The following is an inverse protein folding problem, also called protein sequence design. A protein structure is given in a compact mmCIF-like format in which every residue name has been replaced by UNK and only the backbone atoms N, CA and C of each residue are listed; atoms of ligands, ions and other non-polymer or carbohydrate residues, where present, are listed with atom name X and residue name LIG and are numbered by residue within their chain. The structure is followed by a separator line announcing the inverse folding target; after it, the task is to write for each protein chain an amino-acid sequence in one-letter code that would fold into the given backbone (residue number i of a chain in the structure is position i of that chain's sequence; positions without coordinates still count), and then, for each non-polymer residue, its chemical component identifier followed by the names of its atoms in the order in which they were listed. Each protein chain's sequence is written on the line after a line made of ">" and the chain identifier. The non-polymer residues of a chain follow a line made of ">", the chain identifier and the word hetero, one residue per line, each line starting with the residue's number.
data_IF_955503461776
#
_entry.id   IF_955503461776
#
_cell.length_a   1.000
_cell.length_b   1.000
_cell.length_c   1.000
_cell.angle_alpha   90.00
_cell.angle_beta   90.00
_cell.angle_gamma   90.00
#
_symmetry.space_group_name_H-M   'P 1'
#
loop_
_entity.id
_entity.type
_entity.pdbx_description
1 polymer ?
#
# COMPACT_ATOMS: atom_id res chain seq x y z
N UNK A 1 -6.77 6.98 -18.01
CA UNK A 1 -6.27 6.59 -16.57
C UNK A 1 -6.48 7.54 -15.79
N UNK A 2 -6.27 7.40 -14.50
CA UNK A 2 -6.68 8.39 -13.71
C UNK A 2 -5.25 8.26 -12.25
N UNK A 3 -4.79 10.26 -12.37
CA UNK A 3 -4.37 9.98 -10.99
C UNK A 3 -4.19 8.78 -9.37
N UNK A 4 -3.58 8.19 -9.18
CA UNK A 4 -4.16 7.63 -7.33
C UNK A 4 -2.75 7.80 -6.26
N UNK A 5 -2.86 7.87 -5.43
CA UNK A 5 -1.78 8.09 -4.70
C UNK A 5 -2.67 7.09 -3.10
N UNK A 6 -1.85 6.07 -3.03
CA UNK A 6 -2.51 5.17 -2.44
C UNK A 6 -1.43 4.90 -1.35
N UNK A 7 -1.58 5.00 0.21
CA UNK A 7 -0.52 4.96 1.64
C UNK A 7 -1.19 3.85 2.08
N UNK A 8 -0.25 3.14 2.41
CA UNK A 8 -0.28 1.86 3.31
C UNK A 8 0.62 1.49 3.93
N UNK A 9 -0.05 1.00 4.97
CA UNK A 9 0.90 0.44 6.66
C UNK A 9 1.31 -1.18 6.55
N UNK A 10 1.98 -1.41 6.57
CA UNK A 10 2.95 -2.91 7.12
C UNK A 10 3.44 -3.18 8.50
N UNK A 11 2.62 -4.46 8.53
CA UNK A 11 2.97 -3.99 10.45
C UNK A 11 4.82 -4.70 10.09
N UNK A 12 5.39 -4.34 11.39
CA UNK A 12 6.77 -4.67 11.24
C UNK A 12 7.47 -5.71 12.09
N UNK A 13 6.26 -6.53 12.67
CA UNK A 13 7.07 -7.82 13.61
C UNK A 13 7.28 -8.73 12.36
N UNK A 14 6.84 -8.85 10.98
CA UNK A 14 7.19 -9.74 10.18
C UNK A 14 8.27 -10.05 9.48
N UNK A 15 9.32 -8.84 9.87
CA UNK A 15 10.92 -8.45 9.70
C UNK A 15 10.79 -7.74 8.44
N UNK A 16 12.13 -7.17 8.04
CA UNK A 16 12.48 -6.08 7.23
C UNK A 16 11.82 -7.00 5.87
N UNK A 17 12.84 -7.76 5.41
CA UNK A 17 12.59 -8.55 4.31
C UNK A 17 11.00 -8.92 4.04
N UNK A 18 10.02 -9.32 4.84
CA UNK A 18 8.97 -9.60 4.34
C UNK A 18 7.44 -8.02 4.04
N UNK A 19 8.22 -7.33 4.89
CA UNK A 19 8.02 -5.77 4.95
C UNK A 19 8.12 -5.21 3.29
N UNK A 20 9.28 -5.59 3.01
CA UNK A 20 9.43 -5.08 1.65
C UNK A 20 9.20 -6.25 0.39
N UNK A 21 8.93 -7.27 0.66
CA UNK A 21 8.18 -8.52 -0.35
C UNK A 21 6.77 -7.99 0.35
N UNK A 22 5.97 -7.58 1.07
CA UNK A 22 4.63 -7.29 0.87
C UNK A 22 4.31 -5.80 -0.28
N UNK A 23 5.52 -4.60 0.01
CA UNK A 23 4.84 -3.60 -1.02
C UNK A 23 5.23 -4.24 -2.17
N UNK A 24 6.35 -4.60 -2.65
CA UNK A 24 6.36 -5.12 -4.06
C UNK A 24 5.28 -6.17 -4.82
N UNK A 25 4.59 -7.10 -3.51
CA UNK A 25 3.38 -7.67 -3.77
C UNK A 25 2.27 -6.68 -4.78
N UNK A 26 1.89 -5.79 -3.83
CA UNK A 26 1.02 -4.53 -4.02
C UNK A 26 1.71 -4.16 -5.58
N UNK A 27 3.14 -3.32 -5.71
CA UNK A 27 3.35 -2.82 -6.64
C UNK A 27 3.16 -3.87 -8.25
N UNK A 28 3.46 -4.61 -8.24
CA UNK A 28 3.15 -6.00 -9.31
C UNK A 28 1.53 -6.20 -9.17
N UNK A 29 0.63 -5.87 -8.46
CA UNK A 29 -0.50 -6.32 -8.60
C UNK A 29 -1.13 -4.79 -9.68
N UNK A 30 -0.60 -3.68 -9.09
CA UNK A 30 -0.70 -2.81 -9.70
C UNK A 30 -0.68 -3.04 -11.31
N UNK A 31 0.89 -3.18 -11.81
CA UNK A 31 1.32 -3.14 -13.20
C UNK A 31 0.56 -4.39 -13.65
N UNK A 32 0.24 -5.51 -12.94
CA UNK A 32 -0.32 -6.92 -13.54
C UNK A 32 -1.63 -6.16 -14.30
N UNK A 33 -2.05 -5.06 -13.40
CA UNK A 33 -3.74 -4.62 -14.17
C UNK A 33 -3.59 -3.20 -15.02
N UNK A 34 -2.22 -2.79 -15.36
CA UNK A 34 -1.91 -1.94 -16.70
C UNK A 34 -1.62 -0.50 -15.58
N UNK A 35 -1.27 -0.60 -14.48
CA UNK A 35 -0.83 0.95 -14.03
C UNK A 35 0.36 1.35 -14.33
N UNK A 36 0.50 2.47 -14.47
CA UNK A 36 1.38 2.96 -15.19
C UNK A 36 2.21 4.47 -14.72
N UNK A 37 3.77 4.77 -14.81
CA UNK A 37 4.12 5.84 -14.00
C UNK A 37 4.02 5.38 -12.23
N UNK A 38 4.82 4.20 -12.02
CA UNK A 38 4.31 3.74 -10.32
C UNK A 38 5.61 3.95 -9.94
N UNK A 39 5.17 4.90 -9.05
CA UNK A 39 6.53 5.66 -7.66
C UNK A 39 6.07 5.24 -6.94
N UNK A 40 6.85 4.20 -5.91
CA UNK A 40 6.98 4.05 -4.41
C UNK A 40 7.95 5.21 -3.70
N UNK A 41 7.11 5.44 -2.35
CA UNK A 41 8.06 6.14 -1.34
C UNK A 41 7.64 5.74 -0.32
N UNK A 42 9.34 5.32 0.16
CA UNK A 42 9.39 4.69 1.47
C UNK A 42 9.30 5.37 2.64
N UNK A 43 8.23 5.55 3.59
CA UNK A 43 8.09 6.80 4.36
C UNK A 43 9.00 6.16 5.48
N UNK A 44 9.70 4.78 5.96
CA UNK A 44 10.04 3.89 7.15
C UNK A 44 8.67 4.15 7.92
N UNK A 45 9.82 3.35 9.22
CA UNK A 45 9.06 3.07 10.12
C UNK A 45 8.60 4.00 11.21
N UNK A 46 7.57 4.23 11.81
CA UNK A 46 6.87 5.21 12.30
C UNK A 46 5.80 4.59 13.33
N UNK A 47 5.81 5.00 14.53
CA UNK A 47 5.23 4.94 15.68
C UNK A 47 3.32 5.26 15.65
N UNK A 48 2.86 4.49 15.10
CA UNK A 48 1.22 4.42 15.71
C UNK A 48 0.62 5.55 16.56
N UNK A 49 -0.44 6.01 16.27
CA UNK A 49 -1.04 7.38 16.69
C UNK A 49 -1.85 6.40 18.18
N UNK A 50 -2.14 5.46 17.54
CA UNK A 50 -2.54 4.09 18.47
C UNK A 50 -2.74 2.93 18.26
N UNK A 51 -2.84 1.80 18.63
CA UNK A 51 -2.61 0.60 18.38
C UNK A 51 -3.49 -0.19 17.56
N UNK A 52 -2.85 -0.49 16.33
CA UNK A 52 -4.25 -1.17 15.56
C UNK A 52 -3.62 -2.61 15.29
N UNK A 53 -4.31 -3.62 15.38
CA UNK A 53 -4.01 -4.88 15.44
C UNK A 53 -3.16 -5.50 15.84
N UNK A 54 -3.18 -5.27 17.17
CA UNK A 54 -2.08 -5.31 18.30
C UNK A 54 -0.13 -4.92 17.85
N UNK A 55 -0.40 -3.66 16.56
CA UNK A 55 0.53 -3.09 16.39
C UNK A 55 0.64 -2.01 16.78
N UNK A 56 1.91 -1.62 17.15
CA UNK A 56 2.03 -0.35 18.22
C UNK A 56 3.07 0.57 17.01
N UNK A 57 3.88 -0.21 16.11
CA UNK A 57 4.86 0.34 15.08
C UNK A 57 4.32 0.11 13.36
N UNK A 58 4.65 0.80 12.53
CA UNK A 58 4.28 0.53 10.99
C UNK A 58 5.25 1.16 10.07
N UNK A 59 5.22 -0.03 8.67
CA UNK A 59 6.00 1.01 7.86
C UNK A 59 4.95 1.11 6.88
N UNK A 60 5.48 2.69 6.43
CA UNK A 60 4.80 3.54 5.96
C UNK A 60 5.10 3.47 4.53
N UNK A 61 4.00 3.15 3.24
CA UNK A 61 4.68 3.02 1.98
C UNK A 61 3.55 3.86 1.35
N UNK A 62 3.77 4.78 0.33
CA UNK A 62 2.94 5.51 -0.87
C UNK A 62 3.46 5.21 -1.97
N UNK A 63 2.46 4.83 -2.71
CA UNK A 63 2.42 4.89 -4.48
C UNK A 63 1.73 5.43 -4.89
N UNK A 64 2.17 6.53 -6.02
CA UNK A 64 1.85 7.16 -7.31
C UNK A 64 1.68 6.62 -7.91
N UNK A 65 0.76 6.28 -8.58
CA UNK A 65 0.56 5.92 -10.18
C UNK A 65 -0.92 6.05 -10.61
N UNK A 66 -0.42 5.88 -12.34
CA UNK A 66 -1.90 6.27 -13.19
C UNK A 66 -2.23 4.57 -13.42
N UNK A 67 -3.75 4.90 -12.83
CA UNK A 67 -4.45 3.02 -13.44
C UNK A 67 -5.82 3.92 -13.24
N UNK A 68 -6.53 2.71 -13.73
CA UNK A 68 -7.74 2.16 -14.23
C UNK A 68 -8.53 2.41 -12.94
N UNK A 69 -10.09 2.38 -12.55
CA UNK A 69 -10.86 2.00 -11.34
C UNK A 69 -10.39 0.80 -11.22
N UNK A 70 -10.20 -0.36 -11.82
CA UNK A 70 -10.01 -1.80 -12.08
C UNK A 70 -9.27 -2.05 -11.04
N UNK A 71 -8.01 -1.33 -11.57
CA UNK A 71 -6.60 -1.56 -10.82
C UNK A 71 -6.79 -1.12 -9.30
N UNK A 72 -7.34 -0.67 -9.16
CA UNK A 72 -7.59 0.18 -8.09
C UNK A 72 -8.57 -0.60 -6.82
N UNK A 73 -9.75 -0.82 -7.79
CA UNK A 73 -10.21 -1.79 -6.63
C UNK A 73 -9.74 -3.35 -6.77
N UNK A 74 -9.39 -3.69 -7.22
CA UNK A 74 -8.00 -5.07 -6.76
C UNK A 74 -7.51 -4.65 -6.17
N UNK A 75 -6.46 -3.86 -5.85
CA UNK A 75 -5.57 -3.12 -4.82
C UNK A 75 -6.18 -3.55 -3.42
N UNK A 76 -7.41 -2.46 -3.62
CA UNK A 76 -8.33 -2.38 -2.19
C UNK A 76 -8.99 -3.98 -2.37
N UNK A 77 -9.37 -4.52 -2.19
CA UNK A 77 -9.54 -6.04 -1.78
C UNK A 77 -8.29 -6.75 -1.52
N UNK A 78 -7.02 -6.71 -2.39
CA UNK A 78 -6.46 -7.73 -1.77
C UNK A 78 -5.37 -6.61 -0.43
N UNK A 79 -5.64 -5.96 -0.08
CA UNK A 79 -5.22 -5.28 0.56
C UNK A 79 -5.93 -5.49 1.90
N UNK A 80 -7.39 -5.33 1.69
CA UNK A 80 -8.43 -5.69 2.96
C UNK A 80 -7.74 -7.36 3.57
N UNK A 81 -7.60 -7.83 2.61
CA UNK A 81 -7.64 -9.82 2.99
C UNK A 81 -6.23 -9.84 3.39
N UNK A 82 -4.89 -9.03 3.05
CA UNK A 82 -3.90 -8.87 3.61
C UNK A 82 -3.54 -8.80 4.74
N UNK A 83 -3.03 -9.99 5.50
CA UNK A 83 -3.14 -9.89 7.06
C UNK A 83 -1.63 -8.89 7.54
N UNK A 84 -0.91 -8.83 6.59
CA UNK A 84 0.23 -7.83 6.91
C UNK A 84 0.21 -6.43 7.11
N UNK A 85 -1.12 -6.41 6.12
CA UNK A 85 -1.47 -4.50 5.31
C UNK A 85 -2.33 -4.59 6.92
N UNK A 86 -1.53 -3.26 7.97
CA UNK A 86 -2.65 -2.88 9.31
C UNK A 86 -3.73 -1.95 8.62
N UNK A 87 -3.89 -1.00 7.36
CA UNK A 87 -4.50 -0.15 7.17
C UNK A 87 -3.76 0.49 5.91
N UNK A 88 -4.56 1.00 4.94
CA UNK A 88 -4.58 1.63 3.36
C UNK A 88 -5.48 2.43 3.46
N UNK A 89 -4.77 3.40 2.42
CA UNK A 89 -6.13 4.67 2.15
C UNK A 89 -5.92 4.97 0.89
N UNK A 90 -6.71 4.96 0.21
CA UNK A 90 -6.96 5.02 -1.46
C UNK A 90 -7.40 6.82 -1.70
N UNK A 91 -6.54 7.90 -2.55
CA UNK A 91 -6.37 9.25 -2.71
C UNK A 91 -6.70 9.35 -4.50
N UNK A 92 -7.86 10.06 -5.28
CA UNK A 92 -7.77 10.01 -6.17
C UNK A 92 -7.42 11.32 -5.88
N UNK A 93 -6.21 11.37 -7.23
CA UNK A 93 -5.81 12.89 -7.12
C UNK A 93 -6.49 14.05 -8.50
N UNK A 94 -7.33 13.30 -9.32
CA UNK A 94 -7.48 14.10 -10.67
C UNK A 94 -9.35 13.58 -10.02
N UNK A 95 -9.92 15.48 -9.83
CA UNK A 95 -11.42 15.39 -10.35
C UNK A 95 -12.18 15.30 -11.23
#
# INVERSE_FOLDING_TARGET
>A
MKKYEIMFIVKTTIGEDEVKATSKKFQDVLKKDGAKNIEVEEMGQRELAYEIKDCKTGFYFVVTCDAEDKAIKEFDRLALIDSNIIRHLIINKEK
#
